data_IF_455949488083
#
_entry.id   IF_455949488083
#
_cell.length_a   1.000
_cell.length_b   1.000
_cell.length_c   1.000
_cell.angle_alpha   90.00
_cell.angle_beta   90.00
_cell.angle_gamma   90.00
#
_symmetry.space_group_name_H-M   'P 1'
#
loop_
_entity.id
_entity.type
_entity.pdbx_description
1 polymer ?
#
# COMPACT_ATOMS: atom_id res chain seq x y z
N UNK A 1 -57.13 -4.13 -49.53
CA UNK A 1 -57.94 -3.93 -48.31
C UNK A 1 -57.43 -6.03 -47.84
N UNK A 2 -57.73 -5.97 -46.69
CA UNK A 2 -57.97 -5.75 -45.22
C UNK A 2 -57.39 -6.48 -44.18
N UNK A 3 -56.61 -5.85 -42.81
CA UNK A 3 -56.16 -4.62 -42.74
C UNK A 3 -54.52 -5.03 -41.78
N UNK A 4 -53.77 -3.81 -41.98
CA UNK A 4 -52.46 -4.34 -41.18
C UNK A 4 -52.52 -4.06 -39.83
N UNK A 5 -52.17 -5.28 -38.93
CA UNK A 5 -52.31 -5.06 -37.20
C UNK A 5 -50.91 -6.05 -37.17
N UNK A 6 -49.69 -5.79 -36.78
CA UNK A 6 -48.65 -6.49 -36.30
C UNK A 6 -47.67 -5.44 -35.70
N UNK A 7 -48.66 -5.81 -34.32
CA UNK A 7 -48.26 -4.43 -33.00
C UNK A 7 -46.51 -5.32 -32.94
N UNK A 8 -45.46 -4.61 -32.62
CA UNK A 8 -44.64 -4.44 -31.59
C UNK A 8 -43.84 -6.07 -31.25
N UNK A 9 -43.25 -6.47 -32.00
CA UNK A 9 -41.90 -6.89 -31.17
C UNK A 9 -40.90 -6.22 -30.65
N UNK A 10 -41.50 -5.41 -29.88
CA UNK A 10 -40.04 -5.23 -28.99
C UNK A 10 -38.67 -5.76 -28.91
N UNK A 11 -37.64 -4.94 -29.35
CA UNK A 11 -36.10 -5.15 -29.04
C UNK A 11 -35.29 -5.17 -28.09
N UNK A 12 -34.75 -6.27 -27.08
CA UNK A 12 -34.57 -6.33 -26.08
C UNK A 12 -32.84 -6.06 -25.88
N UNK A 13 -32.21 -5.38 -26.41
CA UNK A 13 -31.12 -5.04 -26.30
C UNK A 13 -30.61 -5.14 -25.04
N UNK A 14 -30.54 -6.09 -23.44
CA UNK A 14 -30.32 -6.22 -22.69
C UNK A 14 -29.74 -7.27 -22.05
N UNK A 15 -28.50 -7.86 -22.50
CA UNK A 15 -27.67 -9.06 -22.37
C UNK A 15 -26.82 -8.87 -22.20
N UNK A 16 -26.19 -7.35 -21.80
CA UNK A 16 -24.64 -7.16 -21.47
C UNK A 16 -24.75 -6.93 -19.56
N UNK A 17 -24.95 -7.61 -19.35
CA UNK A 17 -25.04 -7.79 -18.03
C UNK A 17 -23.59 -7.56 -17.49
N UNK A 18 -22.49 -6.77 -17.25
CA UNK A 18 -21.38 -6.48 -16.55
C UNK A 18 -20.90 -7.71 -15.66
N UNK A 19 -20.02 -8.62 -16.53
CA UNK A 19 -18.96 -8.98 -15.40
C UNK A 19 -17.55 -8.16 -15.31
N UNK A 20 -18.03 -7.22 -14.14
CA UNK A 20 -17.16 -6.64 -13.52
C UNK A 20 -16.50 -6.83 -12.14
N UNK A 21 -15.36 -6.97 -11.79
CA UNK A 21 -14.84 -7.32 -10.42
C UNK A 21 -15.54 -6.52 -9.52
N UNK A 22 -16.42 -7.26 -8.23
CA UNK A 22 -17.39 -7.08 -7.44
C UNK A 22 -16.11 -6.19 -6.34
N UNK A 23 -16.03 -4.66 -6.57
CA UNK A 23 -15.61 -4.09 -5.64
C UNK A 23 -16.07 -3.79 -4.61
N UNK A 24 -15.71 -3.44 -3.39
CA UNK A 24 -16.20 -3.41 -2.66
C UNK A 24 -16.74 -1.92 -2.08
N UNK A 25 -17.41 -1.51 -1.51
CA UNK A 25 -17.38 0.24 -0.66
C UNK A 25 -16.20 0.71 -0.38
N UNK A 26 -15.49 1.61 -0.53
CA UNK A 26 -13.84 2.12 0.13
C UNK A 26 -14.74 3.48 0.69
N UNK A 27 -14.09 3.84 1.93
CA UNK A 27 -13.99 5.77 2.32
C UNK A 27 -12.46 5.72 2.35
N UNK A 28 -12.15 7.37 2.27
CA UNK A 28 -11.04 7.85 2.81
C UNK A 28 -10.12 7.24 3.54
N UNK A 29 -8.98 7.21 3.60
CA UNK A 29 -8.71 6.58 5.42
C UNK A 29 -7.29 7.38 5.41
N UNK A 30 -7.07 7.67 5.97
CA UNK A 30 -5.74 8.29 6.61
C UNK A 30 -5.48 9.18 7.78
N UNK A 31 -4.16 9.06 8.62
CA UNK A 31 -4.05 9.77 9.50
C UNK A 31 -2.00 9.73 9.93
N UNK A 32 -2.14 9.65 11.34
CA UNK A 32 -0.69 10.12 11.88
C UNK A 32 -0.62 8.72 12.54
N UNK A 33 0.85 8.15 12.80
CA UNK A 33 0.95 6.86 13.70
C UNK A 33 2.30 7.31 14.62
N UNK A 34 2.00 7.27 15.51
CA UNK A 34 2.21 7.74 17.03
C UNK A 34 2.86 6.66 17.76
N UNK A 35 4.31 6.30 18.23
CA UNK A 35 4.54 5.53 19.13
C UNK A 35 5.74 6.39 20.07
N UNK A 36 5.04 5.63 21.85
CA UNK A 36 5.64 7.04 22.89
C UNK A 36 5.41 8.31 23.26
N UNK A 37 4.45 8.94 22.59
CA UNK A 37 4.14 10.16 22.11
C UNK A 37 5.21 11.07 21.19
N UNK A 38 5.52 9.92 20.07
CA UNK A 38 6.36 10.63 18.83
C UNK A 38 5.86 10.21 18.08
N UNK A 39 5.75 10.95 16.90
CA UNK A 39 5.66 10.11 15.54
C UNK A 39 6.72 9.54 14.98
N UNK A 40 6.01 8.22 14.54
CA UNK A 40 7.04 7.37 13.14
C UNK A 40 7.68 7.98 12.13
N UNK A 41 8.76 7.45 11.42
CA UNK A 41 9.50 8.24 10.56
C UNK A 41 9.35 7.27 9.33
N UNK A 42 8.37 6.33 9.41
CA UNK A 42 8.49 5.65 8.32
C UNK A 42 8.02 4.24 8.73
N UNK A 43 8.23 2.98 7.73
CA UNK A 43 7.35 1.75 7.87
C UNK A 43 5.93 1.69 6.47
N UNK A 44 5.12 1.06 6.87
CA UNK A 44 3.71 0.80 6.01
C UNK A 44 2.69 0.56 7.66
N UNK A 45 1.46 0.77 6.99
CA UNK A 45 0.21 0.70 7.72
C UNK A 45 -0.38 -0.34 6.78
N UNK A 46 -1.25 -1.10 7.16
CA UNK A 46 -1.87 -2.65 6.61
C UNK A 46 -3.67 -2.49 6.80
N UNK A 47 -4.46 -2.15 6.86
CA UNK A 47 -5.82 -2.17 7.42
C UNK A 47 -6.50 -3.99 6.62
N UNK A 48 -6.65 -5.13 7.27
CA UNK A 48 -7.00 -5.89 6.96
C UNK A 48 -8.28 -6.39 7.42
N UNK A 49 -9.37 -6.32 6.52
CA UNK A 49 -11.00 -6.49 6.70
C UNK A 49 -11.23 -7.57 7.70
N UNK A 50 -11.99 -7.68 9.01
CA UNK A 50 -12.53 -8.71 9.88
C UNK A 50 -13.92 -9.28 9.55
N UNK A 51 -14.20 -10.28 8.72
CA UNK A 51 -15.65 -10.58 8.34
C UNK A 51 -16.50 -10.66 9.71
N UNK A 52 -17.48 -10.18 9.77
CA UNK A 52 -18.53 -10.66 11.34
C UNK A 52 -19.74 -11.11 10.99
N UNK A 53 -19.51 -11.28 9.40
CA UNK A 53 -21.64 -12.17 9.21
C UNK A 53 -21.21 -13.61 8.65
N UNK A 54 -19.80 -13.85 9.13
CA UNK A 54 -19.69 -15.07 8.94
C UNK A 54 -19.22 -15.57 6.74
N UNK A 55 -19.30 -14.57 6.28
CA UNK A 55 -18.95 -14.10 4.57
C UNK A 55 -17.79 -15.05 4.29
N UNK A 56 -17.63 -15.48 3.95
CA UNK A 56 -16.69 -16.22 2.72
C UNK A 56 -15.59 -15.38 1.95
N UNK A 57 -16.14 -14.17 1.93
CA UNK A 57 -15.59 -13.27 0.99
C UNK A 57 -15.24 -12.39 1.84
N UNK A 58 -13.47 -12.65 1.54
CA UNK A 58 -12.74 -11.58 2.69
C UNK A 58 -12.44 -10.52 1.73
N UNK A 59 -12.53 -9.41 2.28
CA UNK A 59 -12.66 -8.11 1.46
C UNK A 59 -10.73 -7.42 1.06
N UNK A 60 -10.41 -6.81 -0.13
CA UNK A 60 -9.22 -6.37 -0.17
C UNK A 60 -8.45 -6.22 0.99
N UNK A 61 -7.25 -6.19 1.40
CA UNK A 61 -6.80 -5.03 2.40
C UNK A 61 -6.25 -3.64 1.81
N UNK A 62 -6.10 -2.72 2.69
CA UNK A 62 -6.39 -1.48 2.44
C UNK A 62 -4.92 -1.19 2.96
N UNK A 63 -3.67 -0.31 1.83
CA UNK A 63 -2.18 -0.51 2.00
C UNK A 63 -1.74 1.28 2.33
N UNK A 64 -1.03 1.51 2.97
CA UNK A 64 0.08 2.86 2.36
C UNK A 64 1.16 3.37 3.61
N UNK A 65 1.92 3.56 2.64
CA UNK A 65 3.14 3.93 2.97
C UNK A 65 3.47 5.13 4.11
N UNK A 66 4.24 5.08 5.70
CA UNK A 66 4.06 6.14 6.30
C UNK A 66 5.00 7.31 6.00
N UNK A 67 4.63 8.36 5.84
CA UNK A 67 6.18 9.57 5.59
C UNK A 67 7.08 9.71 6.82
N UNK A 68 8.21 10.38 6.30
CA UNK A 68 9.25 10.50 7.90
C UNK A 68 7.84 11.86 8.40
N UNK A 69 7.03 12.50 7.81
CA UNK A 69 6.42 13.01 9.62
C UNK A 69 5.51 12.51 9.71
N UNK A 70 5.40 10.73 9.65
CA UNK A 70 4.57 10.11 10.46
C UNK A 70 2.84 9.82 9.93
N UNK A 71 2.66 10.77 8.38
CA UNK A 71 1.55 10.16 8.05
C UNK A 71 1.09 9.63 7.29
N UNK A 72 -0.21 8.87 7.05
CA UNK A 72 -0.05 7.82 5.90
C UNK A 72 -1.76 8.31 5.37
N UNK A 73 -1.60 7.54 3.51
CA UNK A 73 -2.95 7.74 3.29
C UNK A 73 -3.32 6.41 2.67
N UNK A 74 -4.29 5.70 2.89
CA UNK A 74 -4.51 4.71 2.35
C UNK A 74 -4.63 4.05 1.25
N UNK A 75 -4.80 3.26 0.75
CA UNK A 75 -5.11 2.55 -1.12
C UNK A 75 -5.75 0.90 -0.98
N UNK A 76 -6.67 1.06 -1.24
CA UNK A 76 -7.46 -0.05 -1.58
C UNK A 76 -7.79 -0.81 -3.06
N UNK A 77 -8.68 0.13 -3.74
CA UNK A 77 -8.63 -0.59 -5.57
C UNK A 77 -7.91 0.64 -6.11
N UNK A 78 -8.08 1.85 -6.02
CA UNK A 78 -7.51 3.26 -6.52
C UNK A 78 -6.71 4.03 -5.75
N UNK A 79 -5.58 5.28 -6.27
CA UNK A 79 -5.08 5.67 -5.68
C UNK A 79 -6.03 6.93 -4.49
N UNK A 80 -6.00 6.84 -3.11
CA UNK A 80 -6.25 7.65 -2.18
C UNK A 80 -8.12 7.20 -2.01
N UNK A 81 -8.09 5.92 -2.78
CA UNK A 81 -9.50 5.62 -2.44
C UNK A 81 -10.01 5.10 -0.83
N UNK A 82 -8.81 4.84 0.01
CA UNK A 82 -8.87 4.43 1.54
C UNK A 82 -9.03 3.26 1.54
N UNK A 83 -9.76 3.04 2.60
CA UNK A 83 -10.42 1.08 2.92
C UNK A 83 -11.67 0.95 2.88
N UNK A 84 -11.85 -0.42 2.74
CA UNK A 84 -13.09 -0.39 2.62
C UNK A 84 -13.83 -0.45 4.04
N UNK A 85 -15.52 -0.51 3.73
CA UNK A 85 -16.14 -0.13 4.80
C UNK A 85 -16.08 -1.17 5.86
N UNK A 86 -16.00 -1.27 6.94
CA UNK A 86 -16.21 -2.04 8.29
C UNK A 86 -14.83 -2.24 9.25
N UNK A 87 -15.06 -3.17 9.52
CA UNK A 87 -13.93 -4.04 10.72
C UNK A 87 -12.87 -3.49 10.15
N UNK A 88 -11.58 -3.53 10.95
CA UNK A 88 -10.58 -3.99 10.20
C UNK A 88 -9.77 -4.06 11.37
N UNK A 89 -8.56 -5.33 11.32
CA UNK A 89 -7.16 -5.79 12.23
C UNK A 89 -5.93 -4.48 11.61
N UNK A 90 -5.76 -3.33 12.30
CA UNK A 90 -4.80 -2.51 12.06
C UNK A 90 -3.07 -3.40 12.17
N UNK A 91 -2.48 -3.49 11.25
CA UNK A 91 -1.24 -3.92 11.09
C UNK A 91 -0.28 -2.80 10.92
N UNK A 92 0.99 -2.73 11.66
CA UNK A 92 1.93 -1.56 11.30
C UNK A 92 3.24 -2.10 11.01
N UNK A 93 3.89 -2.19 10.11
CA UNK A 93 5.38 -3.03 10.13
C UNK A 93 6.32 -1.87 9.91
N UNK A 94 7.48 -1.89 10.81
CA UNK A 94 8.16 -0.67 10.97
C UNK A 94 8.76 -0.69 9.54
N UNK A 95 9.76 0.04 9.43
CA UNK A 95 10.52 -0.02 8.24
C UNK A 95 11.80 -1.00 8.64
N UNK A 96 12.34 -1.70 7.40
CA UNK A 96 13.88 -2.18 7.82
C UNK A 96 14.49 -1.43 8.42
N UNK A 97 15.27 -1.43 9.20
CA UNK A 97 16.40 -0.82 9.94
C UNK A 97 17.51 -1.80 9.17
N UNK A 98 17.71 -0.89 7.86
CA UNK A 98 19.32 -1.07 7.28
C UNK A 98 20.12 -0.32 8.61
N UNK A 99 20.64 -0.66 9.36
CA UNK A 99 21.53 -0.35 10.28
C UNK A 99 23.05 0.14 9.26
N UNK A 100 22.91 0.93 8.99
CA UNK A 100 23.68 2.11 8.35
C UNK A 100 24.64 2.11 9.63
N UNK A 101 25.53 1.53 9.45
CA UNK A 101 26.67 2.01 10.77
C UNK A 101 27.53 2.96 9.82
N UNK A 102 27.09 4.45 10.16
CA UNK A 102 27.76 4.99 9.86
C UNK A 102 29.31 5.40 10.21
N UNK A 103 30.11 4.70 9.81
CA UNK A 103 31.95 4.68 9.75
C UNK A 103 32.18 6.51 9.56
N UNK A 104 31.86 6.74 11.18
CA UNK A 104 32.40 8.11 10.69
C UNK A 104 33.30 8.52 11.48
N UNK A 105 34.74 8.08 10.76
CA UNK A 105 36.25 7.53 11.71
C UNK A 105 36.93 8.29 10.60
N UNK A 106 36.95 9.85 10.82
CA UNK A 106 38.03 10.89 10.58
C UNK A 106 39.09 10.21 9.50
N UNK A 107 38.90 11.29 8.63
CA UNK A 107 40.54 11.70 7.40
C UNK A 107 41.31 11.80 7.96
N UNK A 108 42.50 10.90 8.03
CA UNK A 108 43.92 11.08 8.82
C UNK A 108 45.11 11.02 8.21
N UNK A 109 45.17 11.72 7.03
CA UNK A 109 46.56 12.54 6.22
C UNK A 109 47.65 12.62 7.07
N UNK A 110 48.75 11.62 6.72
CA UNK A 110 50.27 11.95 7.07
C UNK A 110 51.12 11.35 6.03
N UNK A 111 52.12 11.89 5.59
CA UNK A 111 52.67 11.61 4.63
C UNK A 111 54.50 10.39 5.15
N UNK A 112 55.03 10.22 4.24
CA UNK A 112 56.81 9.45 4.11
C UNK A 112 56.53 8.37 5.20
N UNK A 113 58.02 7.37 4.27
CA UNK A 113 57.77 5.95 4.48
C UNK A 113 58.41 5.26 3.22
N UNK A 114 59.45 6.23 2.84
CA UNK A 114 60.23 5.32 1.78
C UNK A 114 61.33 4.49 2.42
N UNK A 115 61.36 3.38 1.75
CA UNK A 115 62.24 2.65 1.39
C UNK A 115 62.62 0.99 0.32
N UNK A 116 63.40 1.30 -0.09
CA UNK A 116 63.61 -0.11 -1.40
C UNK A 116 64.45 -0.81 -0.63
N UNK A 117 64.47 -2.09 -0.76
CA UNK A 117 65.06 -2.83 -0.54
C UNK A 117 64.53 -4.49 -0.87
N UNK A 118 65.03 -5.36 -0.90
CA UNK A 118 65.82 -6.17 -1.88
C UNK A 118 65.91 -7.58 -1.98
N UNK A 119 66.20 -8.54 -2.56
CA UNK A 119 66.72 -10.16 -3.06
C UNK A 119 66.08 -10.85 -2.04
N UNK A 120 65.00 -11.86 -2.72
CA UNK A 120 65.61 -13.03 -3.04
C UNK A 120 65.37 -14.47 -1.90
N UNK A 121 66.03 -15.71 -2.04
CA UNK A 121 66.49 -16.05 -3.15
C UNK A 121 66.14 -16.37 -4.78
#
# INVERSE_FOLDING_TARGET
MNRSASFLLLLPVFALIGCGPERFPTAPASGEVTYNGKRVTGGTITLVPINEDGSERKGKPALGDISQEGLFELTTYEKGDGAMVGKHRVVYTPPENIDEEEESETVGTNSEGEEVTTAAP
#
